data_IF_715520411288
#
_entry.id   IF_715520411288
#
_cell.length_a   1.000
_cell.length_b   1.000
_cell.length_c   1.000
_cell.angle_alpha   90.00
_cell.angle_beta   90.00
_cell.angle_gamma   90.00
#
_symmetry.space_group_name_H-M   'P 1'
#
loop_
_entity.id
_entity.type
_entity.pdbx_description
1 polymer ?
#
# COMPACT_ATOMS: atom_id res chain seq x y z
N UNK A 1 -25.30 1.48 -8.20
CA UNK A 1 -24.37 2.76 -8.18
C UNK A 1 -22.86 2.72 -8.06
N UNK A 2 -22.32 3.22 -8.78
CA UNK A 2 -20.95 3.58 -9.15
C UNK A 2 -20.53 4.84 -8.09
N UNK A 3 -19.86 4.27 -6.74
CA UNK A 3 -19.02 4.84 -6.60
C UNK A 3 -17.86 5.47 -6.87
N UNK A 4 -17.84 6.87 -7.36
CA UNK A 4 -16.97 7.76 -7.84
C UNK A 4 -15.70 7.54 -6.81
N UNK A 5 -14.19 6.94 -7.12
CA UNK A 5 -13.05 7.15 -6.63
C UNK A 5 -12.70 8.63 -7.43
N UNK A 6 -12.90 9.44 -6.43
CA UNK A 6 -12.30 10.67 -6.46
C UNK A 6 -10.84 10.83 -5.56
N UNK A 7 -9.59 10.45 -6.15
CA UNK A 7 -8.37 10.95 -5.85
C UNK A 7 -7.40 10.41 -7.07
N UNK A 8 -6.80 11.09 -6.93
CA UNK A 8 -5.72 10.91 -8.46
C UNK A 8 -4.84 10.00 -7.32
N UNK A 9 -5.12 9.11 -7.17
CA UNK A 9 -3.57 8.57 -6.24
C UNK A 9 -2.61 8.56 -7.50
N UNK A 10 -1.60 8.83 -7.59
CA UNK A 10 -0.38 8.39 -8.53
C UNK A 10 -0.19 6.79 -8.62
N UNK A 11 -0.39 5.92 -9.64
CA UNK A 11 -0.34 5.03 -9.92
C UNK A 11 0.42 4.38 -10.59
N UNK A 12 1.47 3.04 -10.69
CA UNK A 12 2.48 2.45 -11.58
C UNK A 12 1.85 1.36 -11.60
N UNK A 13 1.64 1.54 -13.30
CA UNK A 13 1.17 -0.21 -13.77
C UNK A 13 2.59 -0.92 -13.77
N UNK A 14 2.10 -2.39 -13.41
CA UNK A 14 3.24 -3.74 -12.91
C UNK A 14 2.93 -4.90 -13.52
N UNK A 15 3.38 -5.38 -14.45
CA UNK A 15 2.79 -6.81 -14.55
C UNK A 15 3.84 -8.51 -14.42
N UNK A 16 2.61 -8.55 -13.44
CA UNK A 16 3.62 -9.55 -12.42
C UNK A 16 2.75 -10.96 -13.01
N UNK A 17 3.22 -12.16 -13.38
CA UNK A 17 2.62 -12.89 -14.31
C UNK A 17 2.08 -13.36 -15.00
N UNK A 18 2.05 -12.20 -15.87
CA UNK A 18 0.88 -12.04 -17.32
C UNK A 18 -0.59 -11.45 -16.52
N UNK A 19 -0.13 -10.64 -14.88
CA UNK A 19 -1.49 -9.81 -14.80
C UNK A 19 -0.64 -8.53 -14.52
N UNK A 20 -1.75 -7.38 -14.98
CA UNK A 20 -1.42 -5.99 -15.01
C UNK A 20 -2.09 -5.42 -13.28
N UNK A 21 -0.89 -5.49 -12.18
CA UNK A 21 -1.56 -4.64 -11.09
C UNK A 21 -1.04 -3.38 -11.15
N UNK A 22 -1.99 -2.34 -10.63
CA UNK A 22 -1.95 -1.08 -10.17
C UNK A 22 -1.54 -0.88 -8.80
N UNK A 23 -0.60 -0.31 -8.64
CA UNK A 23 0.02 -0.45 -7.51
C UNK A 23 0.47 1.33 -7.00
N UNK A 24 -0.25 1.73 -6.11
CA UNK A 24 -0.03 3.16 -5.96
C UNK A 24 1.37 3.48 -4.70
N UNK A 25 1.52 4.31 -4.30
CA UNK A 25 2.94 4.52 -3.61
C UNK A 25 2.96 4.12 -2.18
N UNK A 26 3.93 3.71 -1.70
CA UNK A 26 4.07 2.82 -0.24
C UNK A 26 3.77 4.38 1.06
N UNK A 27 3.75 5.28 0.93
CA UNK A 27 3.92 6.26 1.65
C UNK A 27 3.06 7.34 1.34
N UNK A 28 1.33 6.55 0.70
CA UNK A 28 -0.10 6.99 0.49
C UNK A 28 -0.14 7.29 2.16
N UNK A 29 -1.03 8.28 2.41
CA UNK A 29 -1.70 8.51 3.52
C UNK A 29 -3.36 7.89 3.74
N UNK A 30 -3.34 7.04 2.52
CA UNK A 30 -4.76 6.38 2.95
C UNK A 30 -4.15 4.59 3.81
N UNK A 31 -3.13 4.73 3.00
CA UNK A 31 -2.13 3.08 3.40
C UNK A 31 -2.01 3.34 5.25
N UNK A 32 -1.22 5.00 5.07
CA UNK A 32 -1.01 5.42 6.88
C UNK A 32 -1.90 5.12 7.45
N UNK A 33 -3.30 5.79 7.23
CA UNK A 33 -4.42 5.96 8.07
C UNK A 33 -5.25 4.43 8.05
N UNK A 34 -5.10 3.49 7.17
CA UNK A 34 -5.50 2.04 7.30
C UNK A 34 -5.32 1.52 7.99
N UNK A 35 -3.94 1.52 8.17
CA UNK A 35 -2.78 0.54 8.91
C UNK A 35 -2.90 1.01 9.87
N UNK A 36 -2.48 2.34 10.41
CA UNK A 36 -2.62 3.01 11.95
C UNK A 36 -4.32 2.84 12.54
N UNK A 37 -4.83 2.56 11.48
CA UNK A 37 -6.75 2.35 12.45
C UNK A 37 -6.28 1.16 12.04
N UNK A 38 -6.20 -0.05 11.44
CA UNK A 38 -6.08 -1.24 11.93
C UNK A 38 -5.10 -1.76 13.33
N UNK A 39 -4.36 -1.29 13.45
CA UNK A 39 -3.20 -1.37 14.64
C UNK A 39 -3.90 -1.31 15.97
N UNK A 40 -4.62 0.56 15.94
CA UNK A 40 -5.54 0.81 16.77
C UNK A 40 -6.31 -0.20 17.46
N UNK A 41 -7.51 -0.66 16.40
CA UNK A 41 -8.33 -1.65 16.83
C UNK A 41 -8.39 -2.51 17.19
N UNK A 42 -6.84 -3.28 17.23
CA UNK A 42 -6.06 -4.56 17.64
C UNK A 42 -5.82 -4.17 19.05
N UNK A 43 -5.11 -2.75 19.43
CA UNK A 43 -4.88 -2.52 20.57
C UNK A 43 -5.74 -2.46 21.40
N UNK A 44 -7.12 -1.65 20.92
CA UNK A 44 -8.44 -1.52 21.92
C UNK A 44 -9.18 -2.62 21.97
N UNK A 45 -8.69 -3.84 21.34
CA UNK A 45 -9.40 -4.95 21.94
C UNK A 45 -8.81 -5.62 23.47
N UNK A 46 -7.50 -5.42 23.23
CA UNK A 46 -6.88 -6.16 24.26
C UNK A 46 -6.84 -5.11 25.37
N UNK A 47 -7.47 -5.04 26.66
CA UNK A 47 -7.66 -4.43 28.00
C UNK A 47 -7.10 -3.14 28.05
N UNK A 48 -8.45 -2.03 28.13
CA UNK A 48 -7.71 -1.11 28.45
C UNK A 48 -7.15 -0.66 29.23
N UNK A 49 -6.17 -1.11 30.25
CA UNK A 49 -5.44 -0.83 31.02
C UNK A 49 -3.83 -1.39 31.09
N UNK A 50 -3.51 -1.35 30.05
CA UNK A 50 -1.87 -1.11 30.05
C UNK A 50 -1.21 -0.31 28.70
N UNK A 51 -1.34 0.52 28.97
CA UNK A 51 -0.38 1.72 28.36
C UNK A 51 1.40 1.03 28.30
N UNK A 52 1.26 0.23 27.43
CA UNK A 52 2.86 0.54 26.11
C UNK A 52 2.62 0.51 25.14
N UNK A 53 2.44 1.68 24.38
CA UNK A 53 2.15 2.38 23.11
C UNK A 53 3.76 2.10 23.03
N UNK A 54 3.98 1.16 22.08
CA UNK A 54 5.35 0.56 22.00
C UNK A 54 5.33 -0.71 20.75
N UNK A 55 4.60 -1.76 21.55
CA UNK A 55 5.26 -3.14 20.80
C UNK A 55 4.15 -4.02 20.89
N UNK A 56 2.72 -3.71 20.89
CA UNK A 56 1.62 -4.76 20.54
C UNK A 56 1.68 -4.83 19.11
N UNK A 57 2.41 -4.36 18.00
CA UNK A 57 1.86 -5.01 16.66
C UNK A 57 3.49 -6.14 16.38
N UNK A 58 4.80 -6.01 17.20
CA UNK A 58 5.78 -6.71 17.35
C UNK A 58 5.52 -8.10 17.91
N UNK A 59 4.46 -8.12 19.09
CA UNK A 59 4.17 -8.91 19.96
C UNK A 59 2.89 -9.72 19.11
N UNK A 60 2.66 -9.68 18.01
CA UNK A 60 1.51 -10.62 17.41
C UNK A 60 2.33 -11.38 16.54
N UNK A 61 1.87 -12.50 15.95
CA UNK A 61 2.27 -13.66 15.59
C UNK A 61 2.07 -13.40 14.33
N UNK A 62 3.44 -13.84 13.59
CA UNK A 62 3.65 -13.52 12.24
C UNK A 62 2.38 -13.49 11.20
N UNK A 63 1.30 -14.35 11.22
CA UNK A 63 0.29 -14.71 10.54
C UNK A 63 -0.77 -13.28 11.13
N UNK A 64 -0.63 -13.09 11.99
CA UNK A 64 -2.16 -11.47 12.57
C UNK A 64 -1.08 -10.28 11.63
N UNK A 65 0.24 -10.19 11.96
CA UNK A 65 1.10 -8.89 11.18
C UNK A 65 1.05 -9.39 9.96
N UNK A 66 0.56 -10.26 9.02
CA UNK A 66 0.79 -10.65 7.82
C UNK A 66 -0.72 -10.05 7.09
N UNK A 67 -2.05 -10.64 7.92
CA UNK A 67 -3.02 -10.30 7.81
C UNK A 67 -3.44 -8.73 7.71
N UNK A 68 -2.59 -7.91 8.70
CA UNK A 68 -3.24 -6.92 9.09
C UNK A 68 -2.36 -5.97 7.76
N UNK A 69 -1.49 -6.39 7.46
CA UNK A 69 -0.55 -5.53 6.10
C UNK A 69 -1.13 -5.69 4.80
N UNK A 70 -1.27 -6.82 4.65
CA UNK A 70 -2.37 -7.71 3.57
C UNK A 70 -3.39 -6.29 3.41
N UNK A 71 -4.48 -6.50 4.89
CA UNK A 71 -5.68 -5.77 4.64
C UNK A 71 -5.30 -4.66 4.39
N UNK A 72 -4.08 -3.65 4.77
CA UNK A 72 -3.64 -2.03 4.31
C UNK A 72 -3.54 -2.52 3.17
N UNK A 73 -2.61 -3.01 2.50
CA UNK A 73 -2.39 -3.14 1.35
C UNK A 73 -3.38 -3.23 0.24
N UNK A 74 -4.08 -3.86 0.39
CA UNK A 74 -5.27 -4.10 -0.20
C UNK A 74 -6.26 -2.90 -0.10
N UNK A 75 -6.64 -2.21 -1.61
CA UNK A 75 -7.33 -0.66 -2.00
C UNK A 75 -6.47 0.47 -1.38
N UNK A 76 -5.17 -0.03 -1.17
CA UNK A 76 -4.12 1.30 -1.06
C UNK A 76 -3.05 1.49 -1.77
N UNK A 77 -2.50 0.58 -1.54
CA UNK A 77 -1.07 -0.02 -2.39
C UNK A 77 -1.53 -0.67 -3.88
N UNK A 78 -1.81 -1.36 -3.36
CA UNK A 78 -2.61 -2.55 -4.07
C UNK A 78 -4.17 -2.12 -4.67
N UNK A 79 -4.23 -0.79 -5.97
CA UNK A 79 -5.51 -0.48 -6.08
C UNK A 79 -6.17 -1.09 -7.44
N UNK A 80 -5.55 -1.74 -7.97
CA UNK A 80 -6.06 -2.50 -9.00
C UNK A 80 -5.48 -3.66 -10.01
N UNK A 81 -5.93 -4.89 -10.33
CA UNK A 81 -5.51 -5.70 -11.10
C UNK A 81 -6.34 -5.84 -12.25
N UNK A 82 -5.78 -6.32 -13.54
CA UNK A 82 -6.24 -6.66 -14.79
C UNK A 82 -6.03 -7.97 -15.22
N UNK A 83 -6.07 -8.94 -15.52
CA UNK A 83 -5.81 -10.53 -16.43
C UNK A 83 -5.81 -11.39 -15.46
N UNK A 84 -5.35 -10.83 -14.22
CA UNK A 84 -5.84 -11.93 -13.03
C UNK A 84 -6.87 -13.31 -13.44
N UNK A 85 -6.48 -14.69 -13.65
CA UNK A 85 -7.51 -15.40 -13.69
C UNK A 85 -6.65 -16.48 -12.99
N UNK A 86 -7.72 -17.35 -12.44
CA UNK A 86 -7.61 -18.66 -11.14
C UNK A 86 -8.51 -19.17 -11.43
N UNK A 87 -7.86 -20.55 -11.70
CA UNK A 87 -8.40 -21.86 -11.88
C UNK A 87 -9.78 -22.10 -12.93
N UNK A 88 -9.21 -21.06 -14.20
CA UNK A 88 -9.73 -21.00 -15.44
C UNK A 88 -11.06 -19.65 -15.56
N UNK A 89 -11.31 -19.11 -14.34
CA UNK A 89 -11.74 -17.75 -13.93
C UNK A 89 -11.53 -16.55 -13.88
N UNK A 90 -11.95 -15.43 -14.14
CA UNK A 90 -11.61 -14.21 -14.19
C UNK A 90 -11.35 -13.43 -13.40
N UNK A 91 -10.76 -13.71 -12.01
CA UNK A 91 -11.26 -12.47 -10.89
C UNK A 91 -10.88 -11.26 -11.34
N UNK A 92 -12.02 -10.40 -10.81
CA UNK A 92 -12.17 -9.10 -10.72
C UNK A 92 -11.50 -8.72 -9.63
N UNK A 93 -10.47 -7.46 -9.74
CA UNK A 93 -10.45 -6.52 -8.64
C UNK A 93 -11.80 -6.57 -7.83
N UNK A 94 -11.73 -6.61 -6.48
CA UNK A 94 -12.18 -6.25 -4.90
C UNK A 94 -11.39 -6.19 -3.61
N UNK A 95 -11.51 -5.74 -2.62
CA UNK A 95 -10.47 -5.16 -1.79
C UNK A 95 -10.50 -6.64 -0.90
N UNK A 96 -11.13 -7.19 -0.92
CA UNK A 96 -11.83 -8.70 -0.19
C UNK A 96 -10.76 -9.69 -1.12
N UNK A 97 -10.76 -9.91 -2.58
CA UNK A 97 -10.10 -10.68 -3.25
C UNK A 97 -8.50 -10.23 -2.74
N UNK A 98 -8.06 -8.88 -2.93
CA UNK A 98 -6.92 -8.50 -2.78
C UNK A 98 -5.74 -8.90 -1.35
N UNK A 99 -7.21 -8.97 -0.69
CA UNK A 99 -6.68 -9.00 0.73
C UNK A 99 -6.45 -10.49 1.11
N UNK A 100 -7.36 -11.16 0.58
CA UNK A 100 -7.36 -12.74 0.64
C UNK A 100 -5.62 -13.28 -0.18
N UNK A 101 -5.57 -12.91 -1.74
CA UNK A 101 -4.69 -13.02 -2.27
C UNK A 101 -3.03 -12.29 -2.00
N UNK A 102 -2.64 -11.16 -1.40
CA UNK A 102 -1.47 -10.60 -0.54
C UNK A 102 -1.39 -11.67 0.91
N UNK A 103 -2.62 -12.03 1.34
CA UNK A 103 -2.39 -12.70 2.32
C UNK A 103 -1.71 -14.39 2.29
N UNK A 104 -2.65 -15.19 1.28
CA UNK A 104 -2.09 -16.67 0.31
C UNK A 104 -0.72 -16.45 -0.08
N UNK A 105 -0.58 -15.49 -0.96
CA UNK A 105 0.92 -15.32 -1.64
C UNK A 105 1.50 -13.93 -1.04
N UNK A 106 2.59 -14.51 -0.37
CA UNK A 106 3.79 -14.00 0.03
C UNK A 106 4.39 -13.35 -0.94
N UNK A 107 5.01 -13.84 -2.45
CA UNK A 107 5.87 -13.68 -3.40
C UNK A 107 5.21 -12.12 -3.68
N UNK A 108 3.95 -11.99 -3.75
CA UNK A 108 2.99 -11.50 -4.54
C UNK A 108 2.88 -9.89 -3.86
N UNK A 109 2.64 -10.30 -2.18
CA UNK A 109 2.55 -9.19 -1.39
C UNK A 109 4.52 -8.51 -1.60
N UNK A 110 5.42 -9.20 -1.17
CA UNK A 110 6.72 -8.75 -1.46
C UNK A 110 6.87 -7.76 -2.73
N UNK A 111 6.67 -8.31 -3.90
CA UNK A 111 6.77 -7.90 -5.43
C UNK A 111 5.90 -6.34 -4.99
N UNK A 112 4.31 -6.36 -4.59
CA UNK A 112 3.85 -5.16 -3.99
C UNK A 112 4.74 -4.47 -3.69
N UNK A 113 5.26 -4.86 -2.22
CA UNK A 113 5.74 -4.16 -1.53
C UNK A 113 7.30 -3.45 -1.51
N UNK A 114 7.94 -3.62 -2.75
CA UNK A 114 9.12 -3.43 -3.18
C UNK A 114 8.67 -2.53 -4.48
N UNK A 115 7.74 -2.65 -5.12
CA UNK A 115 7.20 -1.85 -6.41
C UNK A 115 6.41 -0.43 -5.90
N UNK A 116 5.83 -0.75 -4.15
CA UNK A 116 5.43 0.68 -4.13
C UNK A 116 6.56 1.49 -3.10
N UNK A 117 7.55 0.92 -2.77
CA UNK A 117 9.09 1.45 -2.49
C UNK A 117 9.87 2.43 -3.43
N UNK A 118 10.05 1.44 -4.46
CA UNK A 118 10.85 1.62 -5.71
C UNK A 118 10.35 3.17 -5.83
N UNK A 119 8.78 3.43 -6.38
CA UNK A 119 7.80 4.06 -7.35
C UNK A 119 7.55 5.09 -6.19
N UNK A 120 8.21 5.29 -4.79
CA UNK A 120 7.80 6.38 -3.90
C UNK A 120 9.70 7.34 -3.79
N UNK A 121 10.79 5.86 -4.08
CA UNK A 121 12.07 7.08 -4.72
C UNK A 121 12.44 7.29 -5.83
N UNK A 122 11.66 6.90 -6.76
CA UNK A 122 11.39 7.57 -7.75
C UNK A 122 10.91 8.78 -8.05
N UNK A 123 9.88 9.06 -7.52
CA UNK A 123 9.03 10.33 -7.49
C UNK A 123 10.05 11.41 -6.72
N UNK A 124 10.94 10.66 -5.31
CA UNK A 124 12.00 11.47 -4.14
C UNK A 124 12.85 11.60 -5.42
N UNK A 125 13.43 11.28 -6.01
CA UNK A 125 14.75 11.56 -7.11
C UNK A 125 14.66 12.77 -7.88
N UNK A 126 12.90 12.82 -8.41
CA UNK A 126 12.58 13.58 -9.29
C UNK A 126 12.71 14.90 -9.00
N UNK A 127 11.81 14.86 -7.46
CA UNK A 127 11.56 16.27 -6.93
C UNK A 127 13.27 16.86 -6.54
N UNK A 128 13.68 16.05 -6.08
CA UNK A 128 15.16 16.86 -5.76
C UNK A 128 16.33 17.22 -7.30
N UNK A 129 15.70 16.50 -7.88
CA UNK A 129 16.11 17.27 -9.53
C UNK A 129 15.64 18.39 -10.08
N UNK A 130 14.62 18.12 -9.85
CA UNK A 130 13.61 19.50 -10.40
C UNK A 130 14.24 21.00 -9.31
N UNK A 131 14.37 20.50 -7.97
CA UNK A 131 15.20 21.95 -7.15
C UNK A 131 16.19 21.96 -7.31
N UNK A 132 17.38 21.21 -8.07
CA UNK A 132 17.67 21.70 -7.88
C UNK A 132 18.59 22.33 -9.67
N UNK A 133 17.30 21.92 -10.19
CA UNK A 133 17.98 22.77 -11.55
C UNK A 133 17.09 23.84 -11.90
N UNK A 134 16.15 24.11 -10.66
CA UNK A 134 15.54 25.56 -10.47
C UNK A 134 17.14 26.74 -9.92
N UNK A 135 17.29 27.39 -11.25
CA UNK A 135 18.24 28.74 -10.67
C UNK A 135 17.68 29.41 -9.03
N UNK A 136 18.61 30.02 -8.41
CA UNK A 136 18.03 30.59 -7.32
C UNK A 136 17.86 31.93 -8.18
N UNK A 137 16.90 32.40 -7.44
CA UNK A 137 16.45 33.51 -7.22
C UNK A 137 17.52 34.83 -7.00
N UNK A 138 17.99 35.74 -8.43
CA UNK A 138 19.30 36.32 -8.58
C UNK A 138 18.61 37.31 -7.82
N UNK A 139 19.09 37.36 -6.61
CA UNK A 139 19.01 38.78 -5.83
C UNK A 139 19.84 39.89 -6.01
N UNK A 140 19.47 40.24 -7.42
CA UNK A 140 19.75 41.81 -7.72
C UNK A 140 19.59 42.77 -6.72
N UNK A 141 20.02 43.43 -5.93
CA UNK A 141 20.41 44.85 -5.44
C UNK A 141 21.64 45.82 -5.09
#
# INVERSE_FOLDING_TARGET
MALSITKTTETVKRNYSGVTLEIARANNRQFRDKFNKLRKSIASGSNRHRKKEGDEFSNLSAAEQDRILAKAYAGTILVGWSGFVHEEKKVLFTEENAEDLLFNDDLLRDFVAEEASDFDTFIQEEKEELVKKSPAPTSGA
#
